data_IF_354030180932
#
_entry.id   IF_354030180932
#
_cell.length_a   1.000
_cell.length_b   1.000
_cell.length_c   1.000
_cell.angle_alpha   90.00
_cell.angle_beta   90.00
_cell.angle_gamma   90.00
#
_symmetry.space_group_name_H-M   'P 1'
#
loop_
_entity.id
_entity.type
_entity.pdbx_description
1 polymer ?
#
# COMPACT_ATOMS: atom_id res chain seq x y z
N UNK A 1 -12.86 -44.60 17.56
CA UNK A 1 -11.60 -44.30 17.19
C UNK A 1 -11.53 -43.55 16.29
N UNK A 2 -11.31 -44.27 15.24
CA UNK A 2 -11.50 -43.66 13.75
C UNK A 2 -12.42 -42.60 13.34
N UNK A 3 -13.63 -42.42 13.68
CA UNK A 3 -14.61 -41.22 13.77
C UNK A 3 -14.10 -40.09 14.36
N UNK A 4 -13.04 -40.24 15.31
CA UNK A 4 -12.77 -39.36 16.63
C UNK A 4 -11.42 -38.63 15.70
N UNK A 5 -10.64 -39.48 15.44
CA UNK A 5 -9.70 -38.71 14.92
C UNK A 5 -9.32 -38.42 13.24
N UNK A 6 -10.87 -38.48 13.00
CA UNK A 6 -11.20 -37.91 11.86
C UNK A 6 -12.05 -36.73 12.08
N UNK A 7 -12.62 -36.20 12.71
CA UNK A 7 -13.12 -35.50 13.08
C UNK A 7 -11.83 -34.32 13.81
N UNK A 8 -10.80 -34.93 14.67
CA UNK A 8 -9.74 -33.88 14.82
C UNK A 8 -8.60 -33.70 13.99
N UNK A 9 -8.79 -34.47 13.10
CA UNK A 9 -7.95 -33.93 11.61
C UNK A 9 -8.93 -32.99 11.55
N UNK A 10 -9.55 -32.90 10.74
CA UNK A 10 -10.73 -31.76 10.18
C UNK A 10 -10.78 -30.97 11.05
N UNK A 11 -10.84 -30.59 12.46
CA UNK A 11 -10.23 -29.51 13.37
C UNK A 11 -9.20 -28.69 13.63
N UNK A 12 -7.97 -29.66 12.88
CA UNK A 12 -7.00 -29.15 12.56
C UNK A 12 -6.44 -28.34 11.18
N UNK A 13 -7.51 -29.13 10.38
CA UNK A 13 -7.21 -28.48 9.16
C UNK A 13 -7.97 -26.94 9.36
N UNK A 14 -9.38 -26.70 9.95
CA UNK A 14 -9.76 -25.65 9.91
C UNK A 14 -8.52 -24.55 10.57
N UNK A 15 -7.84 -24.77 11.63
CA UNK A 15 -6.93 -23.70 12.29
C UNK A 15 -5.86 -23.57 11.06
N UNK A 16 -5.10 -24.22 9.84
CA UNK A 16 -4.26 -23.93 9.26
C UNK A 16 -4.33 -22.40 8.43
N UNK A 17 -5.59 -21.98 8.40
CA UNK A 17 -6.10 -20.65 7.50
C UNK A 17 -6.09 -19.29 8.60
N UNK A 18 -5.13 -19.02 9.03
CA UNK A 18 -4.97 -17.36 9.89
C UNK A 18 -3.59 -17.25 9.96
N UNK A 19 -2.57 -18.10 8.96
CA UNK A 19 -1.23 -17.72 8.89
C UNK A 19 -0.94 -17.28 7.46
N UNK A 20 -1.63 -16.36 6.86
CA UNK A 20 -1.33 -15.81 5.24
C UNK A 20 -1.22 -14.19 5.50
N UNK A 21 -0.69 -13.48 6.35
CA UNK A 21 -0.73 -11.98 5.89
C UNK A 21 -0.29 -11.19 7.07
N UNK A 22 1.29 -11.11 7.30
CA UNK A 22 2.06 -9.97 8.04
C UNK A 22 2.67 -11.50 9.03
N UNK A 23 3.63 -10.90 9.43
CA UNK A 23 4.34 -10.87 11.00
C UNK A 23 3.65 -10.05 11.72
N UNK A 24 4.12 -10.20 13.63
CA UNK A 24 3.32 -9.72 14.29
C UNK A 24 3.33 -8.05 14.44
N UNK A 25 3.46 -7.68 13.03
CA UNK A 25 3.59 -6.38 12.78
C UNK A 25 2.45 -5.05 13.20
N UNK A 26 2.12 -4.41 14.05
CA UNK A 26 1.89 -3.27 14.63
C UNK A 26 0.93 -2.96 13.00
N UNK A 27 -0.36 -2.73 12.89
CA UNK A 27 -0.94 -2.24 12.20
C UNK A 27 -1.58 -0.56 13.01
N UNK A 28 -0.89 0.65 11.79
CA UNK A 28 -1.40 1.81 12.34
C UNK A 28 -2.78 2.09 11.87
N UNK A 29 -4.00 2.54 12.88
CA UNK A 29 -4.75 3.10 13.01
C UNK A 29 -5.29 4.05 11.83
N UNK A 30 -5.77 3.91 10.51
CA UNK A 30 -6.29 4.86 9.91
C UNK A 30 -7.89 4.90 9.59
N UNK A 31 -8.19 6.14 9.56
CA UNK A 31 -10.07 6.10 8.98
C UNK A 31 -9.62 7.20 8.33
N UNK A 32 -10.42 6.89 6.62
CA UNK A 32 -10.77 8.12 6.01
C UNK A 32 -11.49 8.41 6.02
N UNK A 33 -11.73 10.09 6.07
CA UNK A 33 -12.93 10.69 5.54
C UNK A 33 -12.99 10.78 3.97
N UNK A 34 -13.96 9.52 3.00
CA UNK A 34 -14.22 9.98 2.36
C UNK A 34 -15.13 11.06 1.88
N UNK A 35 -15.81 11.80 2.47
CA UNK A 35 -16.46 13.50 2.49
C UNK A 35 -15.79 14.37 2.51
N UNK A 36 -14.17 14.04 2.77
CA UNK A 36 -13.75 15.47 2.78
C UNK A 36 -12.62 15.25 0.93
N UNK A 37 -13.49 15.93 0.54
CA UNK A 37 -12.76 16.47 -1.09
C UNK A 37 -11.33 16.53 -0.98
N UNK A 38 -11.15 17.57 -0.03
CA UNK A 38 -9.57 18.01 0.10
C UNK A 38 -8.78 17.14 0.05
N UNK A 39 -9.17 16.07 1.33
CA UNK A 39 -7.70 15.02 1.27
C UNK A 39 -8.42 14.33 -0.02
N UNK A 40 -9.22 13.44 -0.21
CA UNK A 40 -9.84 12.23 -1.05
C UNK A 40 -8.68 12.93 -2.50
N UNK A 41 -8.88 14.76 -3.01
CA UNK A 41 -8.29 15.30 -4.56
C UNK A 41 -6.55 15.32 -3.98
N UNK A 42 -5.89 15.22 -3.02
CA UNK A 42 -4.49 14.93 -2.67
C UNK A 42 -4.32 13.50 -2.61
N UNK A 43 -5.17 12.31 -2.33
CA UNK A 43 -4.83 11.28 -2.59
C UNK A 43 -5.03 10.75 -4.13
N UNK A 44 -5.72 11.50 -4.81
CA UNK A 44 -5.46 11.10 -5.92
C UNK A 44 -4.54 11.97 -7.06
N UNK A 45 -3.93 13.00 -6.50
CA UNK A 45 -2.71 13.15 -7.00
C UNK A 45 -1.68 12.52 -6.72
N UNK A 46 -1.57 11.95 -5.10
CA UNK A 46 -0.44 10.98 -4.83
C UNK A 46 -0.30 9.61 -5.55
N UNK A 47 -1.79 9.16 -6.16
CA UNK A 47 -1.97 8.11 -6.33
C UNK A 47 -1.16 7.95 -8.36
N UNK A 48 -1.92 9.57 -9.00
CA UNK A 48 -1.29 9.89 -10.44
C UNK A 48 0.16 10.03 -10.78
N UNK A 49 0.90 10.20 -9.31
CA UNK A 49 2.20 11.25 -9.60
C UNK A 49 2.93 9.88 -8.96
N UNK A 50 2.84 8.87 -7.92
CA UNK A 50 3.35 7.94 -7.66
C UNK A 50 3.14 6.72 -7.94
N UNK A 51 1.57 6.19 -8.17
CA UNK A 51 1.55 4.97 -8.43
C UNK A 51 0.89 4.58 -9.45
N UNK A 52 -0.03 5.30 -10.28
CA UNK A 52 -0.74 5.23 -11.91
C UNK A 52 0.59 4.52 -12.51
N UNK A 53 1.52 5.01 -12.74
CA UNK A 53 2.66 3.94 -13.72
C UNK A 53 2.48 2.87 -13.73
N UNK A 54 2.46 1.71 -12.52
CA UNK A 54 2.30 0.74 -12.49
C UNK A 54 1.01 0.01 -12.07
N UNK A 55 0.13 0.76 -11.33
CA UNK A 55 -1.22 0.07 -10.61
C UNK A 55 -2.42 1.01 -11.17
N UNK A 56 -3.44 0.07 -11.78
CA UNK A 56 -4.80 0.81 -12.39
C UNK A 56 -5.99 1.02 -11.02
N UNK A 57 -6.47 1.69 -11.54
CA UNK A 57 -8.19 1.49 -10.94
C UNK A 57 -9.21 0.95 -11.61
N UNK A 58 -8.95 -0.28 -12.21
CA UNK A 58 -9.57 -0.80 -13.88
C UNK A 58 -10.79 -0.78 -13.66
N UNK A 59 -11.73 -0.64 -12.37
CA UNK A 59 -13.22 -0.63 -12.17
C UNK A 59 -13.53 1.09 -12.10
N UNK A 60 -12.85 1.54 -12.24
CA UNK A 60 -12.87 3.35 -12.26
C UNK A 60 -12.89 3.89 -13.59
N UNK A 61 -13.81 4.99 -13.24
CA UNK A 61 -13.65 5.53 -14.93
C UNK A 61 -13.43 7.48 -14.45
N UNK A 62 -12.22 8.31 -15.50
CA UNK A 62 -11.77 9.19 -14.70
C UNK A 62 -13.01 10.37 -14.80
N UNK A 63 -14.21 10.38 -15.93
CA UNK A 63 -15.63 10.89 -15.23
C UNK A 63 -16.09 11.06 -14.01
N UNK A 64 -16.15 9.78 -13.32
CA UNK A 64 -16.66 9.56 -12.57
C UNK A 64 -15.67 9.84 -11.02
N UNK A 65 -14.43 9.33 -11.36
CA UNK A 65 -13.59 10.08 -10.36
C UNK A 65 -13.56 12.02 -9.87
N UNK A 66 -13.61 12.24 -11.38
CA UNK A 66 -13.74 13.64 -11.12
C UNK A 66 -14.53 14.24 -10.90
N UNK A 67 -16.21 13.76 -11.13
CA UNK A 67 -17.24 14.16 -10.59
C UNK A 67 -17.65 13.91 -9.03
N UNK A 68 -17.08 12.52 -8.87
CA UNK A 68 -17.43 12.53 -7.00
C UNK A 68 -16.28 13.67 -6.21
N UNK A 69 -14.94 13.77 -6.88
CA UNK A 69 -14.22 14.63 -6.42
C UNK A 69 -14.42 16.43 -6.84
N UNK A 70 -15.44 16.59 -7.59
CA UNK A 70 -15.88 17.90 -7.86
C UNK A 70 -14.26 18.64 -8.40
N UNK A 71 -13.94 18.04 -9.36
CA UNK A 71 -13.44 18.19 -10.14
C UNK A 71 -13.53 18.74 -11.73
N UNK A 72 -13.38 19.84 -12.22
CA UNK A 72 -14.25 20.32 -13.47
C UNK A 72 -13.18 19.43 -14.64
N UNK A 73 -14.01 18.74 -15.87
CA UNK A 73 -13.21 17.95 -16.73
C UNK A 73 -11.84 18.73 -17.58
N UNK A 74 -12.29 19.45 -17.13
CA UNK A 74 -10.51 20.67 -18.69
C UNK A 74 -9.71 20.40 -17.23
N UNK A 75 -9.65 20.51 -16.12
CA UNK A 75 -8.99 20.71 -14.83
C UNK A 75 -8.12 19.50 -15.18
N UNK A 76 -8.99 17.78 -15.04
CA UNK A 76 -8.90 16.86 -14.68
C UNK A 76 -8.32 16.09 -15.91
N UNK A 77 -8.72 16.33 -17.33
CA UNK A 77 -8.09 16.11 -18.07
C UNK A 77 -6.81 16.70 -18.68
N UNK A 78 -6.26 18.36 -17.89
CA UNK A 78 -5.31 19.04 -18.61
C UNK A 78 -4.48 18.29 -17.51
N UNK A 79 -4.69 17.69 -15.96
CA UNK A 79 -3.32 17.98 -14.83
C UNK A 79 -3.64 16.46 -14.18
N UNK A 80 -4.63 15.67 -14.57
CA UNK A 80 -4.49 14.75 -13.68
C UNK A 80 -4.77 13.38 -14.90
N UNK A 81 -4.50 13.31 -15.99
CA UNK A 81 -4.93 12.48 -17.52
C UNK A 81 -3.30 12.85 -18.56
N UNK A 82 -2.58 11.36 -18.11
CA UNK A 82 -1.45 11.80 -18.82
C UNK A 82 -0.95 10.85 -20.17
N UNK A 83 -2.33 10.44 -20.40
CA UNK A 83 -2.33 9.27 -21.75
C UNK A 83 -3.30 10.38 -22.61
N UNK A 84 -2.63 11.15 -23.68
CA UNK A 84 -2.91 12.19 -24.59
C UNK A 84 -4.60 11.46 -25.42
N UNK A 85 -4.09 10.16 -25.64
CA UNK A 85 -5.84 9.85 -26.18
C UNK A 85 -6.53 8.96 -25.28
N UNK A 86 -6.37 9.37 -23.85
CA UNK A 86 -7.70 9.12 -23.23
C UNK A 86 -8.48 9.85 -23.42
N UNK A 87 -9.97 9.38 -23.33
CA UNK A 87 -11.10 10.25 -23.22
C UNK A 87 -11.71 10.00 -21.83
N UNK A 88 -12.49 11.08 -21.53
CA UNK A 88 -13.22 11.43 -20.24
C UNK A 88 -13.73 9.83 -19.87
N UNK A 89 -14.60 9.32 -20.58
CA UNK A 89 -15.57 8.35 -20.66
C UNK A 89 -14.71 7.21 -19.77
N UNK A 90 -13.11 6.61 -20.24
CA UNK A 90 -12.52 5.88 -20.12
C UNK A 90 -12.33 5.18 -18.66
N UNK A 91 -11.81 4.13 -18.75
CA UNK A 91 -11.22 3.09 -17.46
C UNK A 91 -10.07 3.66 -17.23
N UNK A 92 -9.77 3.73 -16.12
CA UNK A 92 -8.07 4.14 -15.94
C UNK A 92 -7.51 2.61 -15.67
N UNK A 93 -6.79 1.86 -16.56
CA UNK A 93 -6.02 0.89 -16.84
C UNK A 93 -4.40 1.17 -16.82
N UNK A 94 -3.79 0.17 -16.62
CA UNK A 94 -2.70 -0.23 -16.66
C UNK A 94 -1.91 0.62 -17.28
N UNK A 95 -0.80 1.12 -17.23
CA UNK A 95 0.00 1.88 -18.43
C UNK A 95 1.00 0.67 -18.75
N UNK A 96 1.64 -0.52 -18.18
CA UNK A 96 2.42 -1.67 -18.35
C UNK A 96 1.59 -2.67 -18.04
N UNK A 97 2.06 -3.54 -19.29
CA UNK A 97 1.41 -5.01 -18.93
C UNK A 97 1.86 -6.14 -17.99
N UNK A 98 1.31 -6.57 -17.61
CA UNK A 98 1.17 -7.91 -16.70
C UNK A 98 2.90 -8.80 -16.40
N UNK A 99 2.81 -8.99 -18.05
CA UNK A 99 4.43 -9.16 -18.26
C UNK A 99 5.85 -8.33 -17.67
N UNK A 100 5.42 -7.28 -18.40
CA UNK A 100 6.54 -6.66 -17.86
C UNK A 100 6.87 -6.81 -16.44
N UNK A 101 5.58 -6.43 -16.18
CA UNK A 101 5.39 -5.83 -14.14
C UNK A 101 6.23 -7.38 -13.36
N UNK A 102 5.81 -8.79 -14.43
CA UNK A 102 6.56 -9.77 -13.39
C UNK A 102 7.73 -9.93 -13.86
N UNK A 103 8.46 -9.57 -15.03
CA UNK A 103 9.97 -9.29 -15.34
C UNK A 103 10.84 -8.40 -14.90
N UNK A 104 9.66 -7.59 -14.49
CA UNK A 104 10.72 -5.67 -13.96
C UNK A 104 11.06 -6.11 -12.24
N UNK A 105 9.73 -6.48 -11.83
CA UNK A 105 9.21 -6.52 -10.66
C UNK A 105 9.24 -7.96 -9.72
N UNK A 106 9.57 -9.01 -10.33
CA UNK A 106 9.35 -10.49 -9.81
C UNK A 106 8.04 -10.77 -9.53
N UNK A 107 6.66 -9.94 -9.54
CA UNK A 107 5.33 -9.99 -9.63
C UNK A 107 4.78 -9.00 -10.40
N UNK A 108 3.26 -9.14 -10.68
CA UNK A 108 2.15 -8.41 -11.58
C UNK A 108 2.29 -7.30 -10.56
N UNK A 109 2.18 -6.16 -10.96
CA UNK A 109 1.31 -4.73 -9.84
C UNK A 109 -0.17 -5.53 -9.53
N UNK A 110 -0.91 -5.41 -8.53
CA UNK A 110 -1.94 -5.24 -8.14
C UNK A 110 -3.32 -4.30 -9.21
N UNK A 111 -4.01 -4.76 -9.23
CA UNK A 111 -5.19 -3.11 -9.39
C UNK A 111 -5.71 -2.91 -7.93
N UNK A 112 -5.48 -1.81 -7.80
CA UNK A 112 -5.92 -1.09 -6.80
C UNK A 112 -7.51 -0.21 -6.30
N UNK A 113 -8.24 -0.76 -7.70
CA UNK A 113 -9.75 -0.23 -7.42
C UNK A 113 -10.19 -1.36 -6.05
N UNK A 114 -9.74 -2.52 -5.26
CA UNK A 114 -10.47 -2.86 -4.63
C UNK A 114 -9.61 -3.10 -3.41
N UNK A 115 -8.27 -2.50 -3.40
CA UNK A 115 -7.15 -3.02 -2.54
C UNK A 115 -7.11 -3.21 -0.97
N UNK A 116 -8.25 -1.42 -0.68
CA UNK A 116 -8.47 -1.44 0.78
C UNK A 116 -9.99 -2.65 0.97
N UNK A 117 -10.81 -3.09 0.33
CA UNK A 117 -11.64 -4.23 0.92
C UNK A 117 -10.97 -5.67 0.82
N UNK A 118 -9.50 -5.55 0.55
CA UNK A 118 -8.93 -6.60 0.46
C UNK A 118 -8.12 -7.04 1.38
N UNK A 119 -7.19 -5.76 1.61
CA UNK A 119 -6.26 -5.97 2.94
C UNK A 119 -6.54 -5.41 4.34
N UNK A 120 -7.65 -4.13 3.79
CA UNK A 120 -7.88 -3.22 5.07
C UNK A 120 -7.43 -2.22 5.08
N UNK A 121 -7.71 -0.94 5.27
CA UNK A 121 -7.11 0.26 5.27
C UNK A 121 -6.24 0.54 6.24
N UNK A 122 -5.83 0.18 7.64
CA UNK A 122 -4.83 0.26 8.47
C UNK A 122 -3.40 -0.64 8.02
N UNK A 123 -4.04 -1.76 6.92
CA UNK A 123 -3.12 -2.21 6.32
C UNK A 123 -1.90 -1.82 5.10
N UNK A 124 -3.12 -0.99 4.21
CA UNK A 124 -2.39 -0.45 2.96
C UNK A 124 -1.62 0.78 3.55
N UNK A 125 -2.76 1.68 5.01
CA UNK A 125 -1.65 2.84 5.75
C UNK A 125 -0.26 2.38 5.72
N UNK A 126 -0.79 1.36 6.68
CA UNK A 126 0.97 0.71 7.18
C UNK A 126 1.99 0.37 6.23
N UNK A 127 1.03 -0.48 5.27
CA UNK A 127 1.87 -0.56 3.87
C UNK A 127 3.01 0.38 2.70
N UNK A 128 2.78 1.48 3.21
CA UNK A 128 3.02 2.19 2.25
C UNK A 128 3.85 3.54 3.11
N UNK A 129 4.09 3.14 4.65
CA UNK A 129 4.88 3.67 5.73
C UNK A 129 6.24 2.89 6.02
N UNK A 130 5.92 1.53 5.81
CA UNK A 130 6.90 0.36 6.00
C UNK A 130 8.07 0.03 5.48
N UNK A 131 8.21 0.90 4.69
CA UNK A 131 9.32 0.79 3.77
C UNK A 131 10.84 1.33 4.42
N UNK A 132 11.77 0.00 4.36
CA UNK A 132 13.03 0.49 4.70
C UNK A 132 14.75 -0.22 3.86
N UNK A 133 15.56 0.50 4.32
CA UNK A 133 16.98 -0.02 3.68
C UNK A 133 17.12 -1.61 3.89
N UNK A 134 17.43 -2.41 2.91
CA UNK A 134 17.74 -3.70 2.98
C UNK A 134 18.35 -4.15 1.23
N UNK A 135 20.06 -3.75 1.52
CA UNK A 135 20.93 -3.86 0.09
C UNK A 135 21.28 -5.42 -0.67
N UNK A 136 20.16 -6.25 0.47
CA UNK A 136 19.83 -7.63 -0.29
C UNK A 136 18.82 -7.99 -1.39
N UNK A 137 18.14 -6.82 -1.49
CA UNK A 137 16.71 -6.64 -2.33
C UNK A 137 17.30 -5.84 -3.42
N UNK A 138 16.39 -6.31 -4.86
CA UNK A 138 16.67 -5.38 -5.72
C UNK A 138 16.78 -4.15 -5.98
N UNK A 139 15.91 -3.52 -4.93
CA UNK A 139 15.72 -1.97 -5.14
C UNK A 139 16.43 -1.40 -3.86
N UNK A 140 17.21 -2.26 -3.08
CA UNK A 140 17.50 -1.98 -2.06
C UNK A 140 16.99 -1.23 -0.71
N UNK A 141 15.30 -1.75 -1.05
CA UNK A 141 14.60 -1.62 0.01
C UNK A 141 13.54 -3.06 0.33
N UNK A 142 12.99 -3.01 1.62
CA UNK A 142 11.97 -4.07 2.01
C UNK A 142 11.15 -3.60 2.69
N UNK A 143 10.07 -4.14 3.06
CA UNK A 143 8.84 -3.56 4.00
C UNK A 143 8.33 -4.74 4.87
N UNK A 144 7.80 -3.80 5.97
CA UNK A 144 7.78 -4.93 7.10
C UNK A 144 6.70 -5.42 7.38
N UNK A 145 5.54 -4.72 6.73
CA UNK A 145 4.00 -5.17 7.01
C UNK A 145 3.76 -6.25 5.41
N UNK A 146 4.98 -6.31 4.53
CA UNK A 146 4.99 -6.95 3.41
C UNK A 146 6.41 -7.14 3.23
N UNK A 147 7.05 -8.81 3.77
CA UNK A 147 8.22 -9.08 3.78
C UNK A 147 8.35 -9.48 2.28
N UNK A 148 9.85 -9.57 1.23
CA UNK A 148 10.05 -9.94 0.26
C UNK A 148 9.15 -8.86 -0.79
N UNK A 149 9.17 -7.48 -0.50
CA UNK A 149 8.05 -6.81 -1.26
C UNK A 149 8.64 -6.83 -2.32
N UNK A 150 8.67 -6.88 -3.70
CA UNK A 150 8.84 -6.62 -5.08
C UNK A 150 8.64 -4.90 -5.69
N UNK A 151 7.83 -3.94 -5.05
CA UNK A 151 7.40 -3.16 -5.37
C UNK A 151 8.84 -2.08 -4.72
N UNK A 152 9.30 -0.92 -5.45
CA UNK A 152 10.25 -0.24 -5.11
C UNK A 152 9.56 0.66 -3.94
N UNK A 153 10.92 1.36 -3.08
CA UNK A 153 9.93 2.55 -2.54
C UNK A 153 9.55 4.10 -3.37
N UNK A 154 8.21 3.58 -3.45
CA UNK A 154 7.88 4.72 -4.52
C UNK A 154 7.58 6.17 -4.16
N UNK A 155 7.54 6.29 -2.45
CA UNK A 155 6.98 7.54 -1.92
C UNK A 155 8.15 8.08 -1.08
N UNK A 156 9.39 7.54 -1.87
CA UNK A 156 11.01 7.90 -1.24
C UNK A 156 11.18 9.46 -1.09
N UNK A 157 10.90 10.31 -2.40
CA UNK A 157 10.85 11.76 -2.26
C UNK A 157 10.09 12.07 -1.21
N UNK A 158 9.03 11.93 -0.67
CA UNK A 158 8.30 12.25 0.37
C UNK A 158 8.73 11.92 1.72
N UNK A 159 9.29 10.66 1.84
CA UNK A 159 9.29 10.06 3.29
C UNK A 159 10.83 9.82 3.44
N UNK A 160 11.51 9.98 2.96
CA UNK A 160 12.99 9.80 2.91
C UNK A 160 12.97 7.84 3.05
N UNK A 161 13.83 7.50 3.90
CA UNK A 161 14.55 6.14 3.59
C UNK A 161 14.65 5.52 4.80
N UNK A 162 14.14 4.62 5.49
CA UNK A 162 14.35 4.14 7.26
C UNK A 162 15.89 3.24 6.57
N UNK A 163 16.51 3.47 7.90
CA UNK A 163 17.68 2.45 7.86
C UNK A 163 17.55 0.94 8.47
N UNK A 164 16.33 1.05 9.46
CA UNK A 164 16.08 -0.74 9.82
C UNK A 164 14.38 -0.15 9.69
N UNK A 165 13.65 -1.41 9.96
CA UNK A 165 12.55 -1.64 9.73
C UNK A 165 11.53 -1.32 11.02
N UNK A 166 10.71 -0.38 10.64
CA UNK A 166 9.95 0.13 11.33
C UNK A 166 9.24 -0.85 12.72
N UNK A 167 9.41 -0.35 13.65
CA UNK A 167 8.95 -1.05 15.18
C UNK A 167 8.00 -0.60 15.78
N UNK A 168 6.87 -1.35 16.43
CA UNK A 168 5.92 -0.53 17.19
C UNK A 168 6.43 0.42 17.88
N UNK A 169 6.01 1.19 17.63
CA UNK A 169 6.92 2.98 18.90
C UNK A 169 6.83 1.91 20.58
N UNK A 170 7.76 1.62 21.09
CA UNK A 170 7.32 1.13 22.60
C UNK A 170 7.21 2.61 22.93
N UNK A 171 5.97 2.89 23.88
CA UNK A 171 5.41 3.92 24.41
C UNK A 171 6.31 4.66 24.69
N UNK A 172 7.43 3.81 25.68
CA UNK A 172 7.57 4.73 26.61
C UNK A 172 9.77 4.40 27.20
N UNK A 173 9.87 4.67 25.95
CA UNK A 173 11.81 3.88 25.57
C UNK A 173 12.20 5.74 25.91
N UNK A 174 12.49 5.83 27.40
CA UNK A 174 13.39 6.81 27.56
C UNK A 174 15.23 6.39 28.09
N UNK A 175 15.98 7.06 27.35
CA UNK A 175 16.95 6.98 27.39
C UNK A 175 18.13 6.95 29.39
N UNK A 176 17.99 5.87 29.45
CA UNK A 176 17.92 6.07 31.06
C UNK A 176 19.62 7.23 31.68
N UNK A 177 20.49 7.72 30.39
CA UNK A 177 21.49 8.45 30.55
C UNK A 177 21.01 9.82 30.14
N UNK A 178 20.11 10.15 28.97
CA UNK A 178 20.06 11.35 28.92
C UNK A 178 18.78 12.27 29.69
N UNK A 179 17.71 11.35 29.39
CA UNK A 179 16.45 11.41 30.15
C UNK A 179 15.60 11.56 28.95
N UNK A 180 15.87 11.89 27.55
CA UNK A 180 15.06 12.17 26.09
C UNK A 180 14.64 10.94 26.26
N UNK A 181 13.33 11.07 25.38
CA UNK A 181 12.42 9.68 24.73
C UNK A 181 13.37 9.08 23.69
N UNK A 182 14.13 7.79 23.91
CA UNK A 182 14.43 6.85 23.03
C UNK A 182 12.79 6.90 21.27
N UNK A 183 12.61 8.35 20.68
CA UNK A 183 12.22 7.88 19.98
C UNK A 183 13.49 8.28 18.94
N UNK A 184 14.55 7.57 18.64
CA UNK A 184 15.53 7.71 17.97
C UNK A 184 15.80 6.76 16.89
N UNK A 185 14.63 6.03 16.35
CA UNK A 185 14.64 5.95 14.48
C UNK A 185 13.17 6.80 14.14
N UNK A 186 13.47 7.89 13.10
CA UNK A 186 12.57 8.60 12.41
C UNK A 186 11.47 7.99 11.71
N UNK A 187 11.00 6.22 12.26
CA UNK A 187 10.60 5.21 10.91
C UNK A 187 9.38 4.65 12.00
N UNK A 188 8.65 5.55 12.03
CA UNK A 188 7.55 4.98 13.04
C UNK A 188 6.64 5.82 12.21
#
# INVERSE_FOLDING_TARGET
MKKILSILALSVLANVAYAAGGGDVHLDHMSPDATDNVSMQKGLRTFMDYCAGCHSLSYARYNRVARDLDIPESIFMENIVFDPNAKFGDLMKFPMSLEDGKQWFGAAPLDLTMVTRVRGVDWVYTYLRSFYADDSRPYGVNNAVFPDVGMPHVLLPLQGLCAQAPHAAEENAVDPLTGNAISADACA
#
